data_IF_613487634121
#
_entry.id   IF_613487634121
#
_cell.length_a   1.000
_cell.length_b   1.000
_cell.length_c   1.000
_cell.angle_alpha   90.00
_cell.angle_beta   90.00
_cell.angle_gamma   90.00
#
_symmetry.space_group_name_H-M   'P 1'
#
loop_
_entity.id
_entity.type
_entity.pdbx_description
1 polymer ?
#
# COMPACT_ATOMS: atom_id res chain seq x y z
N UNK A 1 2.17 -27.45 -21.95
CA UNK A 1 2.96 -25.95 -21.53
C UNK A 1 2.62 -25.61 -20.34
N UNK A 2 3.35 -25.04 -19.31
CA UNK A 2 2.58 -24.30 -18.32
C UNK A 2 2.62 -22.95 -19.05
N UNK A 3 1.84 -22.27 -19.27
CA UNK A 3 1.15 -20.60 -19.21
C UNK A 3 2.04 -20.22 -18.54
N UNK A 4 2.52 -19.30 -18.67
CA UNK A 4 3.26 -18.42 -17.57
C UNK A 4 2.28 -17.31 -17.06
N UNK A 5 2.15 -17.29 -15.72
CA UNK A 5 1.62 -16.68 -15.49
C UNK A 5 2.43 -15.05 -15.26
N UNK A 6 1.65 -14.10 -15.87
CA UNK A 6 2.28 -12.89 -15.90
C UNK A 6 1.45 -11.82 -14.81
N UNK A 7 2.79 -11.23 -13.90
CA UNK A 7 1.10 -10.57 -12.87
C UNK A 7 2.07 -8.81 -13.15
N UNK A 8 1.37 -8.01 -13.63
CA UNK A 8 1.57 -6.44 -13.08
C UNK A 8 0.95 -5.71 -12.30
N UNK A 9 2.39 -5.23 -11.28
CA UNK A 9 2.12 -5.08 -10.24
C UNK A 9 2.59 -3.27 -10.05
N UNK A 10 1.85 -2.24 -9.14
CA UNK A 10 2.11 -0.76 -9.36
C UNK A 10 2.37 -0.69 -7.85
N UNK A 11 3.10 -0.28 -7.47
CA UNK A 11 3.18 0.98 -6.32
C UNK A 11 3.20 2.39 -6.47
N UNK A 12 1.98 2.93 -5.77
CA UNK A 12 1.94 4.40 -5.77
C UNK A 12 1.43 5.26 -4.20
N UNK A 13 2.59 6.24 -4.32
CA UNK A 13 2.21 7.00 -2.67
C UNK A 13 1.36 8.23 -3.86
N UNK A 14 -0.11 8.05 -3.61
CA UNK A 14 -0.94 9.13 -4.04
C UNK A 14 -1.31 10.59 -3.31
N UNK A 15 -0.23 10.93 -2.23
CA UNK A 15 -0.58 11.97 -1.34
C UNK A 15 -1.93 12.34 -1.02
N UNK A 16 -2.56 11.07 -0.61
CA UNK A 16 -4.10 11.75 -0.67
C UNK A 16 -5.16 12.16 -1.87
N UNK A 17 -4.35 11.46 -3.32
CA UNK A 17 -4.61 12.20 -4.30
C UNK A 17 -4.64 13.69 -4.56
N UNK A 18 -3.67 14.48 -3.85
CA UNK A 18 -3.33 15.81 -3.91
C UNK A 18 -2.44 15.84 -4.76
N UNK A 19 -2.63 16.50 -5.88
CA UNK A 19 -1.91 16.80 -7.74
C UNK A 19 -0.92 17.83 -7.03
N UNK A 20 -0.05 17.97 -8.48
CA UNK A 20 0.64 18.61 -8.38
C UNK A 20 0.31 20.58 -7.91
N UNK A 21 -1.12 20.45 -8.81
CA UNK A 21 -2.07 21.59 -8.99
C UNK A 21 -2.55 21.95 -7.35
N UNK A 22 -1.67 20.95 -6.21
CA UNK A 22 -3.00 21.23 -5.14
C UNK A 22 -4.08 20.67 -4.49
N UNK A 23 -4.74 20.65 -5.68
CA UNK A 23 -6.37 20.16 -5.87
C UNK A 23 -6.31 18.69 -5.87
N UNK A 24 -7.28 18.17 -4.85
CA UNK A 24 -7.68 16.82 -4.63
C UNK A 24 -8.47 16.16 -5.77
N UNK A 25 -8.07 15.16 -6.23
CA UNK A 25 -8.30 14.52 -7.66
C UNK A 25 -8.16 12.80 -7.99
N UNK A 26 -8.63 12.39 -7.20
CA UNK A 26 -9.16 10.96 -7.27
C UNK A 26 -9.25 10.31 -8.56
N UNK A 27 -10.09 10.95 -9.33
CA UNK A 27 -10.35 10.49 -11.13
C UNK A 27 -8.85 10.40 -11.44
N UNK A 28 -7.98 11.20 -11.43
CA UNK A 28 -6.18 11.24 -11.83
C UNK A 28 -5.78 10.15 -11.25
N UNK A 29 -5.67 10.11 -10.01
CA UNK A 29 -5.46 8.88 -9.89
C UNK A 29 -5.48 7.14 -10.22
N UNK A 30 -6.94 7.47 -10.28
CA UNK A 30 -7.87 6.15 -11.09
C UNK A 30 -7.59 5.72 -12.46
N UNK A 31 -7.11 7.34 -13.19
CA UNK A 31 -6.51 7.11 -14.26
C UNK A 31 -4.99 6.99 -14.94
N UNK A 32 -4.26 6.88 -13.79
CA UNK A 32 -3.00 6.84 -13.97
C UNK A 32 -3.02 5.06 -13.35
N UNK A 33 -4.07 4.78 -12.54
CA UNK A 33 -3.82 3.61 -12.13
C UNK A 33 -4.47 2.31 -13.56
N UNK A 34 -5.42 3.06 -14.56
CA UNK A 34 -5.85 2.30 -15.29
C UNK A 34 -5.00 2.23 -16.54
N UNK A 35 -4.53 3.29 -16.80
CA UNK A 35 -3.30 3.48 -18.24
C UNK A 35 -2.16 2.24 -17.25
N UNK A 36 -1.82 2.27 -16.33
CA UNK A 36 -0.66 1.35 -15.96
C UNK A 36 -0.62 -0.31 -16.37
N UNK A 37 -2.61 -0.71 -16.66
CA UNK A 37 -3.00 -1.73 -16.63
C UNK A 37 -2.47 -3.47 -15.75
N UNK A 38 -2.56 -2.39 -14.27
CA UNK A 38 -1.50 -3.20 -13.18
C UNK A 38 -2.93 -4.04 -12.40
N UNK A 39 -2.62 -5.34 -12.76
CA UNK A 39 -3.40 -6.53 -11.35
C UNK A 39 -3.58 -6.11 -9.82
N UNK A 40 -2.33 -5.37 -9.65
CA UNK A 40 -2.36 -5.41 -7.74
C UNK A 40 -1.51 -3.78 -7.56
N UNK A 41 -2.13 -2.97 -7.18
CA UNK A 41 -1.87 -2.04 -6.72
C UNK A 41 -1.44 -1.39 -5.03
N UNK A 42 -0.68 -1.36 -4.73
CA UNK A 42 -0.10 -0.94 -3.69
C UNK A 42 0.07 0.74 -3.13
N UNK A 43 -0.41 1.08 -2.24
CA UNK A 43 -0.88 2.36 -2.65
C UNK A 43 -0.23 3.07 -0.85
N UNK A 44 0.28 3.87 -1.08
CA UNK A 44 0.65 4.77 0.27
C UNK A 44 -0.22 5.89 0.33
N UNK A 45 -0.12 7.15 1.83
CA UNK A 45 -0.55 8.23 1.86
C UNK A 45 -2.29 8.12 1.45
N UNK A 46 -2.93 7.22 1.62
CA UNK A 46 -4.72 7.03 1.63
C UNK A 46 -4.97 7.46 2.49
N UNK A 47 -6.03 8.96 2.24
CA UNK A 47 -7.04 8.79 3.22
C UNK A 47 -8.10 7.80 3.36
N UNK A 48 -9.44 8.40 4.58
CA UNK A 48 -9.91 7.58 4.72
C UNK A 48 -10.81 8.24 5.87
N UNK A 49 -12.04 9.14 5.34
CA UNK A 49 -13.16 10.00 6.27
C UNK A 49 -12.30 11.27 6.85
N UNK A 50 -10.74 11.56 5.84
CA UNK A 50 -10.40 13.24 6.24
C UNK A 50 -10.84 14.28 5.82
N UNK A 51 -11.00 15.24 6.19
CA UNK A 51 -11.90 16.39 6.44
C UNK A 51 -10.95 17.04 4.74
N UNK A 52 -9.67 16.75 4.69
CA UNK A 52 -8.95 17.51 3.75
C UNK A 52 -9.30 16.90 2.34
N UNK A 53 -9.44 15.32 2.73
CA UNK A 53 -9.97 14.83 1.20
C UNK A 53 -11.37 14.79 0.69
N UNK A 54 -12.49 15.41 1.71
CA UNK A 54 -13.54 15.70 1.09
C UNK A 54 -14.39 14.57 1.99
N UNK A 55 -14.25 14.10 3.35
CA UNK A 55 -14.48 12.82 4.27
C UNK A 55 -14.91 11.44 3.33
N UNK A 56 -13.91 11.17 2.18
CA UNK A 56 -13.68 10.41 1.49
C UNK A 56 -13.40 8.89 1.91
N UNK A 57 -13.62 7.75 1.66
CA UNK A 57 -12.90 6.24 1.48
C UNK A 57 -12.33 6.35 0.55
N UNK A 58 -11.00 7.12 0.12
CA UNK A 58 -10.11 6.85 -1.19
C UNK A 58 -9.80 5.55 -1.29
N UNK A 59 -9.44 4.39 -0.80
CA UNK A 59 -9.10 3.07 -1.09
C UNK A 59 -10.57 2.81 -1.67
N UNK A 60 -11.57 2.46 -0.95
CA UNK A 60 -12.79 2.18 -1.77
C UNK A 60 -13.40 2.73 -2.46
N UNK A 61 -13.17 4.45 -2.70
CA UNK A 61 -13.70 5.20 -4.11
C UNK A 61 -12.75 4.24 -5.66
N UNK A 62 -11.44 4.24 -4.85
CA UNK A 62 -10.52 3.77 -5.76
C UNK A 62 -10.88 2.37 -6.65
N UNK A 63 -11.12 1.13 -5.69
CA UNK A 63 -10.96 -0.19 -6.13
C UNK A 63 -12.58 0.27 -6.92
N UNK A 64 -13.56 0.85 -6.50
CA UNK A 64 -15.00 0.76 -7.14
C UNK A 64 -14.87 1.25 -8.58
N UNK A 65 -14.43 2.68 -8.88
CA UNK A 65 -13.60 3.19 -10.19
C UNK A 65 -12.76 2.13 -10.96
N UNK A 66 -12.19 0.86 -10.77
CA UNK A 66 -11.18 0.67 -10.70
C UNK A 66 -11.73 -1.00 -11.44
N UNK A 67 -12.92 -1.57 -10.68
CA UNK A 67 -13.51 -3.02 -10.49
C UNK A 67 -12.68 -3.58 -10.17
N UNK A 68 -12.19 -3.70 -8.39
CA UNK A 68 -11.03 -3.99 -7.93
C UNK A 68 -11.52 -4.39 -6.37
N UNK A 69 -11.03 -5.49 -5.95
CA UNK A 69 -11.15 -5.72 -4.01
C UNK A 69 -10.01 -4.71 -4.10
N UNK A 70 -10.33 -4.09 -2.31
CA UNK A 70 -9.22 -3.30 -1.71
C UNK A 70 -9.38 -3.98 -0.13
N UNK A 71 -8.34 -3.66 0.42
CA UNK A 71 -7.74 -3.71 1.69
C UNK A 71 -7.34 -2.10 2.45
N UNK A 72 -7.21 -2.41 3.78
CA UNK A 72 -6.33 -1.16 4.05
C UNK A 72 -6.32 -1.14 5.52
N UNK A 73 -4.88 -0.28 5.68
CA UNK A 73 -4.21 -0.72 6.87
C UNK A 73 -4.21 0.90 7.73
N UNK A 74 -4.64 1.38 8.79
CA UNK A 74 -4.75 2.38 9.36
C UNK A 74 -2.95 2.83 9.77
N UNK A 75 -2.35 3.70 9.59
CA UNK A 75 -0.93 4.39 10.34
C UNK A 75 -1.18 5.13 11.00
N UNK A 76 -2.43 6.13 10.92
CA UNK A 76 -2.98 7.32 11.82
C UNK A 76 -4.49 6.85 11.90
N UNK A 77 -4.85 7.01 12.98
CA UNK A 77 -6.94 6.67 13.44
C UNK A 77 -7.11 7.35 14.25
N UNK A 78 -7.54 8.73 14.26
CA UNK A 78 -8.62 9.45 15.03
C UNK A 78 -9.98 9.67 15.25
N UNK A 79 -10.01 9.13 15.74
CA UNK A 79 -12.11 8.95 15.79
C UNK A 79 -12.33 8.10 14.68
N UNK A 80 -13.41 8.42 13.71
CA UNK A 80 -13.37 7.94 12.40
C UNK A 80 -12.06 8.41 10.84
N UNK A 81 -11.81 9.64 11.31
CA UNK A 81 -10.97 10.20 10.67
C UNK A 81 -9.32 9.15 10.37
N UNK A 82 -8.97 8.57 8.88
CA UNK A 82 -7.73 7.35 9.26
C UNK A 82 -6.76 7.85 8.32
N UNK A 83 -5.62 7.40 7.93
CA UNK A 83 -5.03 7.67 7.03
C UNK A 83 -3.71 6.44 6.91
N UNK A 84 -3.25 5.64 5.76
CA UNK A 84 -2.49 4.86 5.81
C UNK A 84 -2.38 4.26 4.63
N UNK A 85 -2.56 2.96 4.42
CA UNK A 85 -2.07 2.20 3.08
C UNK A 85 -2.67 0.97 2.60
N UNK A 86 -2.63 1.09 0.85
CA UNK A 86 -3.98 0.41 1.18
C UNK A 86 -3.20 -0.60 -0.22
N UNK A 87 -4.30 -1.90 -0.65
CA UNK A 87 -3.86 -2.47 -1.69
C UNK A 87 -5.22 -2.93 -2.15
N UNK A 88 -5.08 -2.79 -3.70
CA UNK A 88 -5.99 -2.81 -4.94
C UNK A 88 -5.62 -4.53 -5.41
N UNK A 89 -6.42 -4.97 -5.96
CA UNK A 89 -6.25 -6.11 -6.10
C UNK A 89 -7.80 -6.46 -7.21
N UNK A 90 -7.32 -6.72 -8.92
CA UNK A 90 -8.14 -7.86 -9.47
C UNK A 90 -8.55 -9.17 -8.98
N UNK A 91 -7.44 -9.38 -8.31
CA UNK A 91 -7.76 -11.06 -7.90
C UNK A 91 -8.52 -10.68 -6.37
N UNK A 92 -9.17 -12.17 -6.03
CA UNK A 92 -9.82 -12.19 -4.66
C UNK A 92 -8.55 -12.22 -3.54
N UNK A 93 -9.17 -11.11 -2.60
CA UNK A 93 -7.85 -10.71 -0.86
C UNK A 93 -8.52 -11.79 -0.33
N UNK A 94 -7.97 -12.93 0.38
CA UNK A 94 -8.39 -14.03 1.02
C UNK A 94 -8.00 -13.59 2.53
N UNK A 95 -6.77 -12.93 2.90
CA UNK A 95 -6.48 -12.32 3.60
C UNK A 95 -5.95 -11.12 3.59
N UNK A 96 -6.38 -10.07 4.95
CA UNK A 96 -5.59 -9.32 5.21
C UNK A 96 -5.15 -8.66 6.59
N UNK A 97 -4.64 -8.05 6.72
CA UNK A 97 -4.13 -7.59 8.40
C UNK A 97 -2.89 -6.13 8.75
N UNK A 98 -3.10 -5.33 9.45
CA UNK A 98 -2.71 -4.12 9.53
C UNK A 98 -1.70 -4.92 10.92
N UNK A 99 -0.41 -4.36 10.76
CA UNK A 99 0.33 -4.06 12.02
C UNK A 99 1.02 -2.44 11.87
N UNK A 100 0.62 -1.97 13.28
CA UNK A 100 1.04 -0.36 13.72
C UNK A 100 2.50 -0.82 13.99
N UNK A 101 3.89 0.23 12.90
CA UNK A 101 4.99 0.46 13.64
C UNK A 101 5.36 1.60 14.09
N UNK A 102 6.39 1.49 14.70
CA UNK A 102 6.78 2.94 15.58
C UNK A 102 6.65 3.77 14.77
N UNK A 103 6.83 5.39 15.23
CA UNK A 103 6.94 6.61 14.67
C UNK A 103 6.62 7.60 15.49
N UNK A 104 7.69 8.55 15.84
CA UNK A 104 7.53 9.48 16.82
C UNK A 104 6.67 10.89 16.44
N UNK A 105 7.03 11.24 15.34
CA UNK A 105 6.30 12.14 14.33
C UNK A 105 5.14 11.71 13.16
N UNK A 106 5.13 10.25 12.88
CA UNK A 106 4.03 10.23 11.59
C UNK A 106 4.26 8.58 11.95
N UNK A 107 3.21 8.07 12.99
CA UNK A 107 2.75 6.45 12.95
C UNK A 107 2.64 6.26 11.45
N UNK A 108 3.31 4.87 11.56
CA UNK A 108 3.26 3.95 10.12
C UNK A 108 2.62 2.34 10.70
N UNK A 109 2.24 2.02 9.30
CA UNK A 109 1.84 0.76 9.43
C UNK A 109 2.03 -0.46 8.11
N UNK A 110 2.14 -1.37 8.42
CA UNK A 110 2.17 -2.11 7.48
C UNK A 110 1.25 -3.34 6.95
N UNK A 111 0.79 -3.54 6.05
CA UNK A 111 -0.61 -4.16 5.56
C UNK A 111 0.00 -5.02 4.59
N UNK A 112 -0.38 -6.34 5.16
CA UNK A 112 -0.19 -7.66 4.08
C UNK A 112 -1.70 -7.89 3.93
N UNK A 113 -1.44 -8.52 2.78
CA UNK A 113 -2.69 -9.41 2.20
C UNK A 113 -2.23 -10.58 1.42
N UNK A 114 -3.03 -11.29 1.38
CA UNK A 114 -2.85 -12.44 1.11
C UNK A 114 -4.25 -12.78 -0.18
N UNK A 115 -3.25 -13.02 -1.65
CA UNK A 115 -4.54 -12.76 -2.54
C UNK A 115 -4.10 -13.65 -3.40
N UNK A 116 -5.40 -14.69 -3.98
CA UNK A 116 -5.57 -15.80 -4.48
C UNK A 116 -5.54 -15.09 -6.22
N UNK A 117 -4.52 -15.80 -6.84
CA UNK A 117 -4.16 -15.69 -8.20
C UNK A 117 -4.02 -16.84 -8.84
N UNK A 118 -5.61 -17.48 -9.63
CA UNK A 118 -5.80 -18.80 -10.46
C UNK A 118 -5.16 -19.96 -9.29
N UNK A 119 -5.75 -19.90 -8.37
CA UNK A 119 -5.43 -20.55 -6.86
C UNK A 119 -3.33 -20.55 -6.57
N UNK A 120 -3.33 -19.83 -6.76
CA UNK A 120 -1.53 -19.45 -6.29
C UNK A 120 -2.17 -18.13 -5.24
N UNK A 121 -1.29 -18.79 -4.55
CA UNK A 121 -1.24 -17.47 -3.07
C UNK A 121 0.09 -16.64 -2.99
N UNK A 122 -0.38 -15.80 -3.24
CA UNK A 122 0.61 -14.64 -3.27
C UNK A 122 0.16 -13.64 -1.77
N UNK A 123 1.57 -13.34 -1.32
CA UNK A 123 1.32 -12.58 0.00
C UNK A 123 2.01 -10.81 -0.45
N UNK A 124 0.99 -10.27 -0.39
CA UNK A 124 1.80 -8.96 -0.62
C UNK A 124 2.04 -7.83 0.80
N UNK A 125 3.16 -7.31 0.99
CA UNK A 125 3.34 -6.35 2.09
C UNK A 125 3.85 -5.01 1.33
N UNK A 126 2.30 -4.19 2.42
CA UNK A 126 3.08 -2.55 1.35
C UNK A 126 3.00 -2.19 2.47
N UNK A 127 4.24 -1.17 2.84
CA UNK A 127 4.27 0.02 3.68
C UNK A 127 4.79 1.13 3.24
N UNK A 128 4.52 1.96 4.30
CA UNK A 128 5.59 3.97 3.86
C UNK A 128 6.34 3.62 5.10
N UNK A 129 7.88 3.80 4.62
CA UNK A 129 8.49 3.57 6.24
C UNK A 129 8.88 5.42 6.01
N UNK A 130 9.44 5.92 7.61
CA UNK A 130 9.56 6.73 8.18
C UNK A 130 11.02 7.90 7.28
N UNK A 131 10.79 9.41 7.23
CA UNK A 131 11.88 9.93 6.58
C UNK A 131 12.87 9.89 7.35
N UNK A 132 12.74 9.91 8.92
CA UNK A 132 13.79 10.35 9.82
C UNK A 132 14.86 8.83 9.86
N UNK A 133 15.94 8.84 9.68
CA UNK A 133 16.86 7.44 9.52
C UNK A 133 16.82 7.13 10.84
N UNK A 134 16.73 7.23 12.14
CA UNK A 134 16.92 6.13 13.31
C UNK A 134 15.59 5.54 13.32
N UNK A 135 13.96 5.93 13.55
CA UNK A 135 13.19 5.29 12.61
C UNK A 135 12.69 4.17 11.78
N UNK A 136 13.32 4.93 10.77
CA UNK A 136 13.26 4.07 9.43
C UNK A 136 14.01 2.75 9.65
N UNK A 137 15.23 2.97 10.17
CA UNK A 137 16.39 1.55 10.69
C UNK A 137 15.40 0.40 11.17
N UNK A 138 14.58 1.27 12.67
CA UNK A 138 13.59 0.09 13.23
C UNK A 138 12.69 -0.25 13.01
N UNK A 139 12.08 0.30 11.68
CA UNK A 139 10.90 0.03 10.72
C UNK A 139 11.21 -0.84 9.82
N UNK A 140 12.98 -0.43 9.66
CA UNK A 140 13.19 -1.42 8.28
C UNK A 140 13.36 -2.97 8.97
N UNK A 141 14.14 -3.27 9.87
CA UNK A 141 14.26 -4.18 11.17
C UNK A 141 12.71 -4.81 11.71
N UNK A 142 11.97 -4.22 11.79
CA UNK A 142 10.95 -4.84 11.71
C UNK A 142 9.47 -5.61 10.27
N UNK A 143 10.26 -4.54 9.79
CA UNK A 143 9.70 -5.49 7.93
C UNK A 143 10.47 -6.35 7.92
N UNK A 144 11.75 -6.52 8.00
CA UNK A 144 12.71 -7.89 7.81
C UNK A 144 11.86 -9.03 8.47
N UNK A 145 11.81 -8.67 10.06
CA UNK A 145 11.29 -10.05 10.69
C UNK A 145 10.46 -10.45 10.40
N UNK A 146 9.10 -9.52 9.34
CA UNK A 146 7.84 -10.22 9.68
C UNK A 146 8.28 -10.61 7.97
N UNK A 147 8.97 -10.16 6.85
CA UNK A 147 8.62 -11.22 5.57
C UNK A 147 9.48 -12.27 6.18
N UNK A 148 10.69 -12.58 6.79
CA UNK A 148 11.32 -13.93 7.59
C UNK A 148 10.20 -14.68 8.24
N UNK A 149 8.77 -14.35 8.30
CA UNK A 149 8.11 -15.21 8.59
C UNK A 149 6.76 -15.78 7.73
N UNK A 150 6.93 -15.03 6.61
CA UNK A 150 6.36 -15.39 6.03
C UNK A 150 6.25 -16.56 4.81
N UNK A 151 5.51 -17.18 5.07
CA UNK A 151 5.71 -18.52 4.04
C UNK A 151 4.93 -18.56 2.87
N UNK A 152 5.90 -19.17 1.74
CA UNK A 152 5.69 -19.41 0.45
C UNK A 152 6.35 -17.94 -0.30
N UNK A 153 5.50 -17.42 -1.51
CA UNK A 153 5.92 -16.66 -2.34
C UNK A 153 5.65 -14.88 -2.03
N UNK A 154 6.23 -14.22 -1.35
CA UNK A 154 6.14 -12.18 -0.85
C UNK A 154 6.37 -11.91 -1.80
N UNK A 155 5.92 -10.27 -2.33
CA UNK A 155 6.40 -9.45 -2.84
C UNK A 155 5.67 -8.05 -1.98
N UNK A 156 7.10 -7.44 -1.58
CA UNK A 156 7.34 -6.14 -1.25
C UNK A 156 7.00 -5.06 -1.44
N UNK A 157 6.25 -4.44 -1.47
CA UNK A 157 6.19 -3.11 -1.91
C UNK A 157 5.63 -1.62 -1.29
N UNK A 158 6.27 -0.76 -1.89
CA UNK A 158 5.87 0.59 -1.07
C UNK A 158 6.59 1.93 -1.39
N UNK A 159 6.72 2.76 -0.16
CA UNK A 159 7.53 4.18 -0.16
C UNK A 159 8.35 3.80 0.88
N UNK A 160 9.66 3.62 0.76
CA UNK A 160 10.99 3.01 1.86
C UNK A 160 11.43 4.28 2.26
N UNK A 161 11.13 5.67 1.52
CA UNK A 161 12.16 6.69 1.98
C UNK A 161 13.49 6.39 1.69
N UNK A 162 14.11 5.35 0.93
CA UNK A 162 15.59 5.00 0.25
C UNK A 162 15.31 5.81 -0.60
N UNK A 163 16.92 5.86 -1.38
CA UNK A 163 17.24 5.81 -2.45
C UNK A 163 17.83 4.19 -2.50
N UNK A 164 18.23 4.33 -4.03
CA UNK A 164 18.48 3.07 -4.36
C UNK A 164 20.21 3.09 -3.92
N UNK A 165 20.64 1.94 -4.08
CA UNK A 165 21.96 1.63 -3.04
C UNK A 165 21.98 2.15 -1.76
N UNK A 166 21.27 2.21 -0.86
CA UNK A 166 20.78 2.89 0.54
C UNK A 166 21.38 1.27 1.05
N UNK A 167 22.35 1.26 2.59
CA UNK A 167 22.62 0.28 2.97
C UNK A 167 21.85 -0.80 3.22
N UNK A 168 20.61 -0.56 3.55
CA UNK A 168 19.20 -2.00 3.42
C UNK A 168 19.23 -2.13 2.21
N UNK A 169 19.22 -1.55 1.43
CA UNK A 169 18.56 -2.28 -0.18
C UNK A 169 19.78 -3.16 -0.91
N UNK A 170 20.68 -4.09 0.39
CA UNK A 170 22.21 -4.47 -0.44
C UNK A 170 21.60 -5.85 -0.03
#
# INVERSE_FOLDING_TARGET
MRSELSLKVMTFNIRHAKGMDNKINLDAVAWEIHKSQADLVALQEVDRFMPRSGFQDQARSLANMLNMQWCFSPSLHLGKFQYGNAVLSRYPIVESSAERIPGIWEKRSILTATINIHNHLLTIVNTHLGVMPSERKKQFFLLMNKLNRIMGTALVMGDFNMRMGHQYMQ
#
